data_IF_456101002892
#
_entry.id   IF_456101002892
#
_cell.length_a   1.000
_cell.length_b   1.000
_cell.length_c   1.000
_cell.angle_alpha   90.00
_cell.angle_beta   90.00
_cell.angle_gamma   90.00
#
_symmetry.space_group_name_H-M   'P 1'
#
loop_
_entity.id
_entity.type
_entity.pdbx_description
1 polymer ?
#
# COMPACT_ATOMS: atom_id res chain seq x y z
N UNK A 1 57.05 63.28 -53.92
CA UNK A 1 57.27 61.39 -54.77
C UNK A 1 57.10 60.99 -52.63
N UNK A 2 55.77 60.25 -52.74
CA UNK A 2 55.67 58.65 -53.02
C UNK A 2 57.04 58.17 -52.16
N UNK A 3 56.80 57.06 -51.16
CA UNK A 3 55.55 56.21 -50.87
C UNK A 3 56.50 55.51 -49.62
N UNK A 4 55.99 55.04 -49.17
CA UNK A 4 55.91 53.96 -47.80
C UNK A 4 57.57 52.80 -47.52
N UNK A 5 57.27 51.97 -46.12
CA UNK A 5 57.58 50.89 -46.23
C UNK A 5 57.61 50.78 -44.12
N UNK A 6 57.20 49.93 -43.61
CA UNK A 6 57.42 49.27 -42.77
C UNK A 6 58.36 49.90 -41.55
N UNK A 7 57.73 49.16 -40.28
CA UNK A 7 56.99 48.08 -39.42
C UNK A 7 57.52 48.09 -37.69
N UNK A 8 56.48 47.52 -37.08
CA UNK A 8 56.53 46.47 -35.94
C UNK A 8 56.83 47.18 -34.57
N UNK A 9 56.36 46.94 -33.47
CA UNK A 9 55.97 46.72 -32.63
C UNK A 9 54.84 47.20 -31.52
N UNK A 10 53.98 46.26 -31.25
CA UNK A 10 53.18 45.42 -30.14
C UNK A 10 53.00 46.24 -28.99
N UNK A 11 51.61 46.21 -28.90
CA UNK A 11 50.84 44.91 -28.30
C UNK A 11 50.11 45.28 -26.83
N UNK A 12 49.01 44.97 -26.21
CA UNK A 12 48.33 45.16 -24.66
C UNK A 12 47.55 45.87 -25.35
N UNK A 13 46.30 44.58 -24.96
CA UNK A 13 44.94 44.40 -24.67
C UNK A 13 44.82 44.43 -23.41
N UNK A 14 43.68 45.26 -22.81
CA UNK A 14 43.10 44.76 -21.99
C UNK A 14 41.37 45.30 -21.22
N UNK A 15 40.86 44.64 -22.15
CA UNK A 15 39.57 44.84 -22.34
C UNK A 15 38.74 43.80 -21.00
N UNK A 16 38.63 44.41 -20.23
CA UNK A 16 37.56 43.87 -18.88
C UNK A 16 37.44 42.44 -19.45
N UNK A 17 37.31 41.34 -18.69
CA UNK A 17 36.97 40.24 -18.14
C UNK A 17 35.40 40.44 -18.14
N UNK A 18 34.43 40.44 -18.51
CA UNK A 18 33.25 40.06 -18.38
C UNK A 18 32.82 38.35 -18.43
N UNK A 19 33.17 37.57 -17.49
CA UNK A 19 32.84 36.28 -17.08
C UNK A 19 31.49 35.93 -17.52
N UNK A 20 31.35 35.76 -18.66
CA UNK A 20 29.42 35.75 -19.49
C UNK A 20 29.76 33.79 -18.79
N UNK A 21 28.57 33.66 -17.46
CA UNK A 21 28.46 32.47 -17.62
C UNK A 21 27.43 31.96 -18.67
N UNK A 22 28.16 31.24 -19.41
CA UNK A 22 26.78 30.42 -20.15
C UNK A 22 26.50 29.22 -19.26
N UNK A 23 25.35 30.18 -18.77
CA UNK A 23 24.06 29.04 -18.04
C UNK A 23 23.52 28.37 -18.78
N UNK A 24 23.86 27.37 -19.42
CA UNK A 24 23.28 26.25 -20.17
C UNK A 24 21.83 25.95 -19.76
N UNK A 25 21.10 27.39 -20.21
CA UNK A 25 19.56 26.78 -20.03
C UNK A 25 19.08 25.59 -20.35
N UNK A 26 18.96 24.58 -19.39
CA UNK A 26 18.07 23.48 -19.52
C UNK A 26 17.03 23.76 -19.87
N UNK A 27 16.44 23.97 -20.97
CA UNK A 27 15.05 24.04 -21.69
C UNK A 27 14.57 22.62 -20.68
N UNK A 28 13.76 23.24 -19.95
CA UNK A 28 12.99 22.50 -18.77
C UNK A 28 11.70 21.77 -20.15
N UNK A 29 11.90 21.20 -20.79
CA UNK A 29 10.95 20.49 -21.46
C UNK A 29 9.52 20.37 -20.68
N UNK A 30 7.95 20.93 -21.00
CA UNK A 30 7.31 20.71 -19.77
C UNK A 30 6.69 19.64 -20.27
N UNK A 31 6.72 19.11 -18.68
CA UNK A 31 6.32 17.80 -18.57
C UNK A 31 5.28 17.64 -18.51
N UNK A 32 4.95 17.05 -20.31
CA UNK A 32 3.66 16.18 -20.56
C UNK A 32 3.35 15.02 -19.62
N UNK A 33 2.30 15.77 -19.35
CA UNK A 33 1.54 14.42 -18.25
C UNK A 33 1.15 13.34 -19.36
N UNK A 34 2.06 12.23 -18.71
CA UNK A 34 1.84 10.96 -19.48
C UNK A 34 0.38 10.32 -18.41
N UNK A 35 -0.17 9.62 -19.13
CA UNK A 35 -1.46 8.59 -18.49
C UNK A 35 -0.54 7.36 -18.57
N UNK A 36 -0.41 7.09 -17.27
CA UNK A 36 -0.08 5.32 -17.36
C UNK A 36 -0.85 4.42 -16.55
N UNK A 37 -0.65 3.24 -17.86
CA UNK A 37 -1.58 2.66 -17.44
C UNK A 37 -1.49 1.22 -15.96
N UNK A 38 -2.09 1.71 -15.05
CA UNK A 38 -2.20 1.17 -13.70
C UNK A 38 -2.40 -0.67 -13.70
N UNK A 39 -1.35 -1.78 -13.69
CA UNK A 39 -1.66 -2.87 -13.79
C UNK A 39 -2.88 -3.42 -12.35
N UNK A 40 -3.56 -4.24 -12.74
CA UNK A 40 -4.84 -4.73 -12.03
C UNK A 40 -5.63 -3.56 -11.45
N UNK A 41 -5.49 -2.30 -12.38
CA UNK A 41 -6.77 -1.52 -11.89
C UNK A 41 -8.53 -1.77 -12.04
N UNK A 42 -8.51 -2.90 -12.92
CA UNK A 42 -9.53 -2.83 -13.40
C UNK A 42 -10.96 -3.25 -12.35
N UNK A 43 -12.40 -3.26 -12.76
CA UNK A 43 -13.23 -3.30 -11.68
C UNK A 43 -13.11 -4.43 -10.63
N UNK A 44 -12.77 -5.64 -11.18
CA UNK A 44 -12.53 -6.99 -10.55
C UNK A 44 -11.36 -6.97 -9.50
N UNK A 45 -10.30 -6.41 -9.15
CA UNK A 45 -9.28 -6.10 -8.46
C UNK A 45 -9.82 -5.24 -6.95
N UNK A 46 -10.55 -4.59 -7.24
CA UNK A 46 -11.78 -4.00 -6.47
C UNK A 46 -12.59 -4.68 -5.11
N UNK A 47 -11.83 -4.41 -3.83
CA UNK A 47 -12.79 -4.78 -2.74
C UNK A 47 -14.20 -4.51 -2.82
N UNK A 48 -15.21 -5.80 -2.73
CA UNK A 48 -16.58 -5.36 -2.99
C UNK A 48 -17.40 -6.04 -1.65
N UNK A 49 -18.43 -6.23 -1.45
CA UNK A 49 -18.74 -6.75 -0.61
C UNK A 49 -19.09 -7.76 -0.17
N UNK A 50 -18.07 -9.11 -0.47
CA UNK A 50 -17.93 -10.25 -0.16
C UNK A 50 -16.14 -10.85 0.02
N UNK A 51 -15.68 -9.66 -0.87
CA UNK A 51 -14.23 -9.63 -0.52
C UNK A 51 -13.48 -8.25 -0.51
N UNK A 52 -12.53 -8.64 0.55
CA UNK A 52 -11.50 -7.50 0.37
C UNK A 52 -10.35 -7.79 -0.38
N UNK A 53 -9.97 -6.59 -1.46
CA UNK A 53 -8.92 -7.30 -2.41
C UNK A 53 -8.44 -5.87 -2.04
N UNK A 54 -6.51 -6.55 -2.41
CA UNK A 54 -5.54 -5.42 -2.11
C UNK A 54 -4.46 -5.82 -3.64
N UNK A 55 -3.97 -4.31 -3.91
CA UNK A 55 -3.10 -4.74 -5.50
C UNK A 55 -1.73 -4.00 -4.64
N UNK A 56 -0.92 -4.91 -4.76
CA UNK A 56 0.61 -4.76 -4.02
C UNK A 56 1.36 -5.56 -5.65
N UNK A 57 2.83 -4.77 -5.28
CA UNK A 57 4.12 -5.00 -5.81
C UNK A 57 5.28 -5.13 -5.34
N UNK A 58 5.83 -5.46 -5.72
CA UNK A 58 7.44 -6.08 -5.74
C UNK A 58 8.27 -5.97 -6.23
N UNK A 59 9.76 -5.21 -6.02
CA UNK A 59 11.21 -4.94 -7.26
C UNK A 59 12.17 -5.79 -6.81
N UNK A 60 12.56 -6.25 -7.40
CA UNK A 60 14.27 -7.28 -7.50
C UNK A 60 14.97 -7.50 -8.59
N UNK A 61 16.00 -7.50 -9.02
CA UNK A 61 17.02 -8.67 -9.86
C UNK A 61 15.89 -9.90 -9.77
N UNK A 62 15.92 -10.56 -9.01
CA UNK A 62 15.49 -11.81 -8.98
C UNK A 62 13.61 -11.91 -8.89
N UNK A 63 13.53 -12.70 -9.82
CA UNK A 63 11.46 -12.92 -10.08
C UNK A 63 11.36 -13.41 -8.77
N UNK A 64 11.64 -14.40 -8.20
CA UNK A 64 11.14 -15.11 -7.07
C UNK A 64 11.04 -14.58 -5.95
N UNK A 65 12.27 -13.33 -5.08
CA UNK A 65 12.63 -12.01 -4.61
C UNK A 65 11.30 -10.81 -5.36
N UNK A 66 11.32 -10.99 -6.36
CA UNK A 66 10.25 -9.89 -6.06
C UNK A 66 8.80 -10.14 -5.98
N UNK A 67 8.40 -11.24 -6.27
CA UNK A 67 7.22 -11.96 -5.73
C UNK A 67 6.83 -12.18 -4.27
N UNK A 68 7.69 -12.66 -4.13
CA UNK A 68 8.04 -12.36 -2.32
C UNK A 68 8.01 -11.47 -1.80
N UNK A 69 8.54 -9.92 -2.12
CA UNK A 69 8.33 -8.81 -1.47
C UNK A 69 6.50 -8.32 -1.94
N UNK A 70 5.93 -8.82 -3.40
CA UNK A 70 4.50 -8.25 -3.59
C UNK A 70 3.93 -8.71 -2.73
N UNK A 71 4.23 -10.02 -2.81
CA UNK A 71 3.03 -10.96 -1.35
C UNK A 71 3.15 -10.61 -0.20
N UNK A 72 4.36 -10.40 0.27
CA UNK A 72 4.45 -9.48 1.94
C UNK A 72 4.09 -7.79 1.47
N UNK A 73 4.29 -7.17 0.77
CA UNK A 73 3.66 -6.08 1.09
C UNK A 73 1.80 -6.11 0.86
N UNK A 74 1.27 -7.18 0.31
CA UNK A 74 -0.08 -7.05 -0.25
C UNK A 74 -0.36 -7.71 1.07
N UNK A 75 -0.21 -8.66 2.24
CA UNK A 75 -0.63 -8.99 3.00
C UNK A 75 -0.35 -8.04 3.87
N UNK A 76 0.38 -7.27 4.31
CA UNK A 76 0.75 -5.88 5.30
C UNK A 76 -0.54 -5.07 4.95
N UNK A 77 -0.80 -5.03 3.39
CA UNK A 77 -1.90 -3.62 3.45
C UNK A 77 -2.98 -4.18 3.76
N UNK A 78 -2.96 -5.33 3.29
CA UNK A 78 -4.53 -6.57 3.57
C UNK A 78 -4.94 -6.53 5.42
N UNK A 79 -4.01 -6.65 6.11
CA UNK A 79 -3.91 -7.00 7.86
C UNK A 79 -4.11 -5.55 7.73
N UNK A 80 -3.76 -4.70 7.96
CA UNK A 80 -3.91 -3.22 8.38
C UNK A 80 -5.42 -2.74 7.84
N UNK A 81 -5.96 -3.52 6.65
CA UNK A 81 -7.45 -2.72 6.11
C UNK A 81 -8.24 -3.31 6.94
N UNK A 82 -8.57 -4.72 7.18
CA UNK A 82 -9.28 -5.69 7.86
C UNK A 82 -8.97 -5.51 9.65
N UNK A 83 -7.93 -4.87 10.20
CA UNK A 83 -7.81 -5.03 11.41
C UNK A 83 -8.68 -3.24 11.93
N UNK A 84 -8.06 -2.21 11.04
CA UNK A 84 -8.82 -0.80 11.10
C UNK A 84 -10.34 -1.01 11.33
N UNK A 85 -10.57 -2.15 10.38
CA UNK A 85 -12.40 -2.53 10.37
C UNK A 85 -12.29 -3.07 10.98
N UNK A 86 -12.08 -4.23 11.66
CA UNK A 86 -12.31 -4.96 13.02
C UNK A 86 -12.38 -4.68 14.11
N UNK A 87 -11.21 -3.37 14.26
CA UNK A 87 -11.29 -2.57 15.84
C UNK A 87 -12.69 -1.83 15.75
N UNK A 88 -12.99 -1.03 14.66
CA UNK A 88 -14.42 -0.21 14.73
C UNK A 88 -15.45 -1.42 15.43
N UNK A 89 -15.78 -2.95 14.67
CA UNK A 89 -16.45 -3.77 15.08
C UNK A 89 -16.17 -3.35 16.90
N UNK A 90 -15.31 -3.93 17.06
CA UNK A 90 -14.86 -4.30 18.60
C UNK A 90 -15.28 -3.27 19.41
N UNK A 91 -15.17 -1.99 18.62
CA UNK A 91 -15.33 -0.90 19.70
C UNK A 91 -16.29 -0.60 19.86
N UNK A 92 -17.41 -1.12 18.54
CA UNK A 92 -18.87 -0.77 18.63
C UNK A 92 -19.35 -1.65 19.14
N UNK A 93 -19.59 -3.01 19.28
CA UNK A 93 -19.42 -4.11 19.93
C UNK A 93 -19.52 -4.04 21.50
N UNK A 94 -18.54 -3.12 21.93
CA UNK A 94 -18.43 -3.19 23.46
C UNK A 94 -19.21 -1.63 23.97
N UNK A 95 -19.55 -0.51 23.24
CA UNK A 95 -20.04 0.42 23.54
C UNK A 95 -21.30 0.15 24.05
N UNK A 96 -22.16 -0.37 22.55
CA UNK A 96 -23.92 -1.16 23.02
C UNK A 96 -23.59 -2.34 23.61
N UNK A 97 -22.89 -3.02 24.02
CA UNK A 97 -23.07 -4.37 25.04
C UNK A 97 -22.35 -4.24 26.13
N UNK A 98 -23.37 -4.20 27.88
CA UNK A 98 -22.56 -3.97 28.67
C UNK A 98 -21.55 -5.05 29.48
N UNK A 99 -20.69 -5.38 28.38
CA UNK A 99 -19.16 -5.07 28.62
C UNK A 99 -18.74 -3.98 29.72
N UNK A 100 -19.09 -4.32 30.57
CA UNK A 100 -19.28 -3.21 31.60
C UNK A 100 -17.98 -2.11 31.67
N UNK A 101 -17.79 -1.42 30.78
CA UNK A 101 -16.20 -0.20 31.12
C UNK A 101 -14.93 -1.55 31.12
N UNK A 102 -14.58 -2.56 31.08
CA UNK A 102 -13.55 -3.41 31.11
C UNK A 102 -12.98 -3.48 30.42
N UNK A 103 -11.97 -2.39 29.71
CA UNK A 103 -11.07 -1.82 29.02
C UNK A 103 -10.15 -3.72 28.66
N UNK A 104 -9.89 -4.18 29.69
CA UNK A 104 -9.56 -5.56 29.20
C UNK A 104 -9.67 -6.42 28.47
N UNK A 105 -11.12 -6.25 28.80
CA UNK A 105 -12.30 -7.11 27.80
C UNK A 105 -12.23 -7.20 26.45
N UNK A 106 -12.07 -5.70 26.14
CA UNK A 106 -12.05 -4.97 25.27
C UNK A 106 -10.59 -5.59 24.25
N UNK A 107 -10.13 -4.96 24.76
CA UNK A 107 -8.33 -5.38 24.88
C UNK A 107 -8.16 -6.68 23.94
N UNK A 108 -8.57 -7.73 24.98
CA UNK A 108 -8.47 -9.16 24.50
C UNK A 108 -9.29 -9.51 23.44
N UNK A 109 -10.04 -8.99 22.91
CA UNK A 109 -10.70 -9.23 21.46
C UNK A 109 -9.90 -8.65 20.59
N UNK A 110 -9.12 -7.22 20.44
CA UNK A 110 -8.46 -7.02 19.75
C UNK A 110 -7.21 -8.02 19.18
N UNK A 111 -6.90 -7.96 20.71
CA UNK A 111 -5.30 -8.73 20.52
C UNK A 111 -6.12 -10.35 19.41
N UNK A 112 -6.77 -10.70 20.26
CA UNK A 112 -7.39 -12.42 19.41
C UNK A 112 -7.72 -12.12 18.08
N UNK A 113 -8.43 -11.07 17.85
CA UNK A 113 -9.40 -10.22 16.35
C UNK A 113 -7.49 -10.50 15.44
N UNK A 114 -6.57 -9.55 16.39
CA UNK A 114 -5.38 -9.48 15.19
C UNK A 114 -4.68 -10.76 14.94
N UNK A 115 -4.57 -11.44 16.40
CA UNK A 115 -4.23 -13.00 15.94
C UNK A 115 -4.18 -13.80 14.37
N UNK A 116 -6.09 -13.93 14.65
CA UNK A 116 -7.03 -14.29 13.49
C UNK A 116 -6.96 -13.72 12.60
N UNK A 117 -6.71 -12.47 11.99
CA UNK A 117 -6.59 -11.93 10.90
C UNK A 117 -5.46 -12.84 10.42
N UNK A 118 -4.24 -12.55 11.20
CA UNK A 118 -2.89 -12.71 10.72
C UNK A 118 -2.24 -14.20 10.13
N UNK A 119 -3.27 -14.96 10.88
CA UNK A 119 -3.08 -16.13 10.47
C UNK A 119 -4.38 -16.60 9.34
N UNK A 120 -5.23 -15.93 9.17
CA UNK A 120 -5.63 -15.96 8.10
C UNK A 120 -5.46 -15.79 6.46
N UNK A 121 -5.16 -14.67 6.77
CA UNK A 121 -3.91 -13.78 5.72
C UNK A 121 -3.15 -14.79 5.03
N UNK A 122 -2.51 -15.42 5.86
CA UNK A 122 -1.39 -16.29 5.41
C UNK A 122 -1.86 -17.13 4.09
N UNK A 123 -2.89 -17.93 4.28
CA UNK A 123 -4.05 -18.16 3.15
C UNK A 123 -4.86 -17.62 1.94
N UNK A 124 -4.37 -16.01 1.87
CA UNK A 124 -5.37 -15.10 1.41
C UNK A 124 -4.79 -15.82 -0.30
N UNK A 125 -6.21 -15.95 -0.98
CA UNK A 125 -6.06 -16.30 -2.20
C UNK A 125 -5.52 -15.43 -3.20
N UNK A 126 -4.79 -15.71 -3.95
CA UNK A 126 -3.95 -15.12 -5.02
C UNK A 126 -5.37 -14.96 -6.64
N UNK A 127 -5.70 -13.61 -7.05
CA UNK A 127 -6.87 -13.53 -7.67
C UNK A 127 -6.43 -13.41 -9.10
N UNK A 128 -4.88 -12.83 -9.23
CA UNK A 128 -4.37 -12.60 -10.37
C UNK A 128 -3.08 -11.76 -10.36
N UNK A 129 -1.96 -12.01 -11.25
CA UNK A 129 -0.28 -11.61 -11.21
C UNK A 129 -0.12 -10.79 -12.46
N UNK A 130 0.82 -10.04 -12.49
CA UNK A 130 1.55 -9.64 -13.92
C UNK A 130 3.03 -9.44 -13.40
N UNK A 131 3.99 -9.61 -14.34
CA UNK A 131 5.54 -9.49 -14.07
C UNK A 131 5.76 -8.52 -15.06
N UNK A 132 6.48 -7.59 -14.85
CA UNK A 132 7.37 -6.71 -15.83
C UNK A 132 8.91 -7.02 -15.61
N UNK A 133 9.32 -6.71 -17.11
CA UNK A 133 10.79 -6.74 -17.21
C UNK A 133 11.04 -5.37 -16.94
N UNK A 134 12.08 -4.41 -16.39
CA UNK A 134 12.25 -3.18 -16.44
C UNK A 134 13.74 -2.58 -17.27
N UNK A 135 13.92 -1.77 -17.45
CA UNK A 135 14.72 -1.09 -18.33
C UNK A 135 16.69 -0.92 -17.68
N UNK A 136 16.60 -1.16 -16.30
CA UNK A 136 17.16 -1.19 -15.43
C UNK A 136 17.91 -2.80 -15.16
N UNK A 137 17.07 -3.53 -15.75
CA UNK A 137 17.26 -5.39 -15.41
C UNK A 137 16.71 -5.89 -14.31
N UNK A 138 16.31 -5.24 -13.15
CA UNK A 138 15.41 -5.26 -12.56
C UNK A 138 13.53 -6.01 -12.92
N UNK A 139 12.95 -6.74 -12.34
CA UNK A 139 11.45 -7.18 -12.04
C UNK A 139 10.62 -6.60 -11.08
N UNK A 140 9.23 -6.14 -12.07
CA UNK A 140 8.39 -5.42 -11.12
C UNK A 140 7.20 -6.94 -11.34
N UNK A 141 6.50 -7.21 -9.84
CA UNK A 141 6.04 -8.21 -10.03
C UNK A 141 4.61 -7.61 -8.91
N UNK A 142 3.24 -7.75 -9.89
CA UNK A 142 2.14 -7.52 -8.65
C UNK A 142 1.06 -8.44 -8.91
N UNK A 143 0.67 -8.23 -7.61
CA UNK A 143 -0.16 -9.70 -7.36
C UNK A 143 -1.62 -8.56 -6.74
N UNK A 144 -2.51 -9.08 -7.01
CA UNK A 144 -3.76 -8.98 -6.51
C UNK A 144 -4.20 -10.12 -5.36
N UNK A 145 -4.79 -9.74 -4.02
CA UNK A 145 -4.56 -10.87 -2.45
C UNK A 145 -6.40 -10.41 -2.84
N UNK A 146 -7.35 -11.84 -2.43
CA UNK A 146 -8.27 -11.44 -2.15
C UNK A 146 -8.07 -12.29 -0.53
N UNK A 147 -9.39 -11.89 0.41
CA UNK A 147 -9.92 -13.04 0.97
C UNK A 147 -11.36 -12.76 1.57
N UNK A 148 -12.09 -13.55 1.21
CA UNK A 148 -13.93 -13.60 1.81
C UNK A 148 -14.01 -13.06 3.04
N UNK A 149 -15.16 -11.87 3.06
CA UNK A 149 -15.08 -11.61 4.43
C UNK A 149 -15.85 -12.35 5.59
N UNK A 150 -16.44 -13.05 5.15
CA UNK A 150 -17.41 -13.94 5.36
C UNK A 150 -16.21 -15.27 5.83
N UNK A 151 -15.15 -14.96 5.79
CA UNK A 151 -14.06 -16.07 6.27
C UNK A 151 -14.07 -15.59 7.52
N UNK A 152 -13.28 -13.85 7.36
CA UNK A 152 -12.90 -13.15 8.51
C UNK A 152 -13.45 -13.45 9.69
N UNK A 153 -14.91 -13.19 9.01
CA UNK A 153 -16.32 -13.14 10.16
C UNK A 153 -16.13 -14.35 11.24
N UNK A 154 -16.72 -15.63 10.30
CA UNK A 154 -16.56 -16.96 10.88
C UNK A 154 -15.26 -17.38 11.48
N UNK A 155 -13.65 -16.91 11.13
CA UNK A 155 -13.09 -17.08 11.95
C UNK A 155 -12.38 -16.61 13.26
N UNK A 156 -13.01 -14.87 13.26
CA UNK A 156 -13.78 -14.53 14.89
C UNK A 156 -14.40 -15.03 15.62
N UNK A 157 -15.51 -15.20 15.07
CA UNK A 157 -16.68 -16.03 15.84
C UNK A 157 -15.73 -17.28 16.53
N UNK A 158 -14.97 -17.90 15.78
CA UNK A 158 -15.02 -19.62 16.21
C UNK A 158 -13.93 -18.83 17.31
N UNK A 159 -12.89 -17.80 17.33
CA UNK A 159 -11.70 -17.56 18.06
C UNK A 159 -12.04 -17.42 19.14
N UNK A 160 -13.08 -16.39 19.80
CA UNK A 160 -13.56 -15.76 20.76
C UNK A 160 -14.70 -16.85 21.30
N UNK A 161 -15.33 -17.74 20.86
CA UNK A 161 -16.28 -19.22 21.70
C UNK A 161 -14.86 -19.85 21.66
N UNK A 162 -14.04 -20.08 21.31
CA UNK A 162 -12.52 -20.80 21.98
C UNK A 162 -11.83 -20.12 23.39
N UNK A 163 -11.61 -19.04 23.34
CA UNK A 163 -11.74 -18.36 24.85
C UNK A 163 -12.46 -18.09 26.02
N UNK A 164 -12.12 -18.76 27.01
CA UNK A 164 -12.82 -18.83 28.14
C UNK A 164 -13.70 -17.42 28.55
N UNK A 165 -12.09 -16.60 28.75
CA UNK A 165 -12.75 -15.34 29.33
C UNK A 165 -13.66 -14.06 27.64
N UNK A 166 -13.54 -14.62 26.78
CA UNK A 166 -14.11 -14.16 25.71
C UNK A 166 -15.72 -14.33 25.74
N UNK A 167 -15.63 -15.95 25.35
CA UNK A 167 -16.72 -16.60 25.23
C UNK A 167 -17.79 -16.28 26.64
N UNK A 168 -17.64 -16.01 27.68
CA UNK A 168 -18.51 -15.38 28.89
C UNK A 168 -19.15 -14.20 28.48
N UNK A 169 -18.95 -13.33 27.62
CA UNK A 169 -19.42 -12.00 27.30
C UNK A 169 -19.41 -11.75 25.56
N UNK A 170 -19.52 -13.00 25.44
CA UNK A 170 -19.48 -13.06 23.64
C UNK A 170 -20.97 -13.26 23.42
N UNK A 171 -21.93 -12.57 22.92
CA UNK A 171 -23.21 -12.26 21.86
C UNK A 171 -22.72 -12.48 20.48
N UNK A 172 -23.03 -13.75 20.15
CA UNK A 172 -22.90 -14.03 18.59
C UNK A 172 -23.88 -13.50 17.58
N UNK A 173 -25.27 -13.00 18.05
CA UNK A 173 -25.90 -11.85 17.20
C UNK A 173 -25.82 -11.04 17.28
N UNK A 174 -25.50 -10.32 18.42
CA UNK A 174 -25.07 -8.97 18.24
C UNK A 174 -23.79 -8.99 17.66
N UNK A 175 -22.63 -9.14 18.37
CA UNK A 175 -21.58 -9.34 17.55
C UNK A 175 -21.19 -8.99 15.60
N UNK A 176 -22.21 -10.07 14.83
CA UNK A 176 -22.76 -10.82 13.65
C UNK A 176 -23.58 -9.42 13.26
N UNK A 177 -23.95 -8.49 14.10
CA UNK A 177 -25.24 -7.66 13.81
C UNK A 177 -24.02 -6.11 13.76
N UNK A 178 -23.01 -6.27 14.36
CA UNK A 178 -22.79 -5.15 14.40
C UNK A 178 -21.16 -5.40 13.12
N UNK A 179 -20.71 -6.43 12.88
CA UNK A 179 -19.80 -6.79 11.80
C UNK A 179 -20.84 -6.28 10.54
N UNK A 180 -21.81 -6.99 10.19
CA UNK A 180 -22.33 -6.86 9.06
C UNK A 180 -22.68 -5.20 8.50
N UNK A 181 -23.15 -4.25 9.98
CA UNK A 181 -23.35 -3.03 9.79
C UNK A 181 -22.22 -2.43 8.84
N UNK A 182 -21.13 -2.16 9.91
CA UNK A 182 -19.45 -2.20 9.46
C UNK A 182 -19.18 -2.53 8.32
N UNK A 183 -19.82 -3.94 7.74
CA UNK A 183 -18.87 -4.18 7.03
C UNK A 183 -19.46 -3.01 5.17
N UNK A 184 -20.98 -2.64 5.62
CA UNK A 184 -21.81 -2.53 4.53
C UNK A 184 -21.85 -1.30 4.70
N UNK A 185 -21.35 -0.36 5.30
CA UNK A 185 -20.89 1.31 5.35
C UNK A 185 -19.80 1.49 4.47
N UNK A 186 -19.32 0.49 3.88
CA UNK A 186 -17.70 0.99 2.56
C UNK A 186 -18.75 -0.26 1.92
#
# INVERSE_FOLDING_TARGET
MKTRLLSIVAILLSFVLLAGCKSSQQTVKPLKAHEQDIPLSGKKYRSDKEYWRVVQQGVSPDISMAKKVALQNARGEMSATIKAQVKAVIDNYGKNFAVAGDISVVNAYEEQAYAVIDQTLVSAEMVDEKLYSLSDGTYRYHVCLQVARKTIADQLEQAFMKDAKLRASFDKEQFKKVYDEQMNAQ
#
